data_IF_549938863642
#
_entry.id   IF_549938863642
#
_cell.length_a   1.000
_cell.length_b   1.000
_cell.length_c   1.000
_cell.angle_alpha   90.00
_cell.angle_beta   90.00
_cell.angle_gamma   90.00
#
_symmetry.space_group_name_H-M   'P 1'
#
loop_
_entity.id
_entity.type
_entity.pdbx_description
1 polymer ?
#
# COMPACT_ATOMS: atom_id res chain seq x y z
N UNK A 1 -20.23 16.02 22.57
CA UNK A 1 -19.16 15.29 22.41
C UNK A 1 -19.43 14.71 22.93
N UNK A 2 -19.08 12.89 22.55
CA UNK A 2 -19.91 11.57 23.59
C UNK A 2 -18.84 10.77 24.21
N UNK A 3 -17.96 11.48 24.53
CA UNK A 3 -16.60 11.03 25.47
C UNK A 3 -16.61 9.69 25.01
N UNK A 4 -16.78 9.11 23.89
CA UNK A 4 -16.31 7.78 23.12
C UNK A 4 -15.08 7.93 22.43
N UNK A 5 -14.26 6.59 22.23
CA UNK A 5 -12.95 6.69 21.32
C UNK A 5 -13.64 6.48 19.65
N UNK A 6 -12.99 7.22 19.02
CA UNK A 6 -13.39 7.35 18.01
C UNK A 6 -12.73 5.91 17.17
N UNK A 7 -13.84 5.50 16.28
CA UNK A 7 -13.75 4.19 15.25
C UNK A 7 -12.43 4.46 14.21
N UNK A 8 -12.17 3.72 13.86
CA UNK A 8 -10.75 3.68 13.05
C UNK A 8 -11.18 2.35 11.96
N UNK A 9 -12.03 2.92 11.16
CA UNK A 9 -12.29 1.75 9.82
C UNK A 9 -11.65 2.70 8.80
N UNK A 10 -11.41 1.77 7.89
CA UNK A 10 -10.57 1.97 6.37
C UNK A 10 -11.27 1.16 5.53
N UNK A 11 -11.85 1.56 4.74
CA UNK A 11 -11.67 0.94 2.95
C UNK A 11 -10.83 1.41 2.28
N UNK A 12 -10.65 0.32 1.30
CA UNK A 12 -9.37 0.43 0.37
C UNK A 12 -9.98 -0.52 -0.79
N UNK A 13 -9.49 0.04 -1.78
CA UNK A 13 -9.31 -1.23 -3.40
C UNK A 13 -8.08 -1.94 -3.00
N UNK A 14 -8.20 -3.32 -3.02
CA UNK A 14 -7.76 -4.49 -3.19
C UNK A 14 -7.51 -4.77 -4.52
N UNK A 15 -8.04 -4.56 -5.53
CA UNK A 15 -7.88 -5.21 -6.72
C UNK A 15 -8.58 -4.61 -7.45
N UNK A 16 -7.75 -4.57 -9.05
CA UNK A 16 -8.98 -3.60 -10.13
C UNK A 16 -8.19 -4.50 -10.92
N UNK A 17 -9.51 -4.53 -12.55
CA UNK A 17 -9.20 -5.73 -13.83
C UNK A 17 -8.75 -6.88 -13.16
N UNK A 18 -8.81 -7.68 -12.21
CA UNK A 18 -8.65 -9.36 -11.68
C UNK A 18 -7.06 -8.95 -11.66
N UNK A 19 -6.76 -7.92 -10.87
CA UNK A 19 -5.17 -8.05 -10.57
C UNK A 19 -5.20 -6.92 -9.46
N UNK A 20 -3.94 -7.27 -8.77
CA UNK A 20 -3.65 -7.04 -7.54
C UNK A 20 -3.42 -5.38 -7.33
N UNK A 21 -4.17 -4.65 -6.67
CA UNK A 21 -3.34 -2.75 -6.11
C UNK A 21 -2.80 -2.72 -5.12
N UNK A 22 -1.63 -2.13 -4.87
CA UNK A 22 -0.68 -1.96 -3.40
C UNK A 22 -0.64 -0.61 -3.36
N UNK A 23 -0.48 -0.19 -2.60
CA UNK A 23 -0.32 1.46 -2.00
C UNK A 23 1.02 1.16 -0.72
N UNK A 24 1.79 1.24 -1.53
CA UNK A 24 3.26 1.51 -0.52
C UNK A 24 3.15 3.05 0.09
N UNK A 25 3.70 3.30 1.22
CA UNK A 25 3.74 4.54 1.98
C UNK A 25 5.11 4.23 2.55
N UNK A 26 5.98 5.66 2.59
CA UNK A 26 6.65 5.98 3.40
C UNK A 26 7.05 5.15 4.81
N UNK A 27 5.30 5.71 5.72
CA UNK A 27 5.43 5.19 6.78
C UNK A 27 5.08 3.88 7.18
N UNK A 28 5.85 3.15 7.89
CA UNK A 28 5.57 1.63 8.30
C UNK A 28 4.20 1.05 8.89
N UNK A 29 4.08 0.15 8.11
CA UNK A 29 2.40 -0.06 8.86
C UNK A 29 1.61 0.24 7.89
N UNK A 30 1.67 1.74 6.78
CA UNK A 30 0.48 1.77 5.96
C UNK A 30 0.64 1.21 4.77
N UNK A 31 2.00 -0.12 4.74
CA UNK A 31 1.66 -0.75 3.51
C UNK A 31 0.15 -1.59 3.09
N UNK A 32 -0.89 -1.78 2.33
CA UNK A 32 -1.69 -2.17 2.06
C UNK A 32 -1.89 -2.62 0.53
N UNK A 33 -1.40 -4.48 0.97
CA UNK A 33 -2.00 -5.42 -0.30
C UNK A 33 -2.03 -6.78 0.28
N UNK A 34 -3.31 -7.92 -0.41
CA UNK A 34 -3.08 -9.08 -0.01
C UNK A 34 -1.74 -9.73 -0.25
N UNK A 35 -1.34 -9.60 -1.66
CA UNK A 35 -0.24 -10.26 -2.07
C UNK A 35 1.16 -9.48 -1.40
N UNK A 36 1.78 -10.43 -1.46
CA UNK A 36 3.11 -10.43 -0.45
C UNK A 36 4.06 -10.56 -1.93
N UNK A 37 4.47 -11.01 -2.89
CA UNK A 37 4.86 -11.10 -3.50
C UNK A 37 5.06 -9.95 -4.73
N UNK A 38 3.57 -9.39 -4.94
CA UNK A 38 3.43 -8.20 -5.72
C UNK A 38 4.02 -6.97 -4.87
N UNK A 39 3.67 -7.26 -3.67
CA UNK A 39 4.81 -6.04 -3.15
C UNK A 39 6.02 -5.70 -2.80
N UNK A 40 6.26 -7.14 -2.97
CA UNK A 40 7.86 -6.99 -3.05
C UNK A 40 8.68 -6.33 -4.59
N UNK A 41 7.98 -6.68 -6.19
CA UNK A 41 7.84 -6.69 -6.97
C UNK A 41 8.10 -4.88 -7.27
N UNK A 42 6.86 -4.52 -6.72
CA UNK A 42 6.56 -3.08 -6.74
C UNK A 42 7.68 -2.52 -5.97
N UNK A 43 8.00 -2.92 -5.27
CA UNK A 43 9.34 -2.16 -4.27
C UNK A 43 10.78 -2.05 -4.67
N UNK A 44 10.88 -3.33 -5.69
CA UNK A 44 12.24 -3.41 -6.33
C UNK A 44 12.16 -2.57 -7.84
N UNK A 45 10.88 -2.77 -8.22
CA UNK A 45 10.46 -1.87 -9.14
C UNK A 45 11.17 -0.28 -9.20
N UNK A 46 9.98 0.24 -8.29
CA UNK A 46 10.78 1.66 -7.72
C UNK A 46 12.03 1.84 -7.23
N UNK A 47 12.57 1.16 -6.28
CA UNK A 47 13.77 1.27 -6.04
C UNK A 47 14.61 1.47 -6.97
N UNK A 48 14.48 0.47 -7.98
CA UNK A 48 15.09 0.60 -9.07
C UNK A 48 15.11 1.71 -10.57
N UNK A 49 13.68 2.11 -10.67
CA UNK A 49 13.16 3.85 -11.02
C UNK A 49 13.70 4.83 -10.31
N UNK A 50 13.81 4.78 -9.14
CA UNK A 50 14.13 5.92 -8.27
C UNK A 50 16.18 5.83 -8.52
N UNK A 51 16.52 5.04 -8.10
CA UNK A 51 18.17 5.26 -8.42
C UNK A 51 18.54 5.13 -9.90
N UNK A 52 18.16 4.83 -11.40
CA UNK A 52 17.98 4.93 -12.89
C UNK A 52 17.46 6.02 -13.05
N UNK A 53 16.53 6.73 -12.95
CA UNK A 53 16.07 8.15 -13.43
C UNK A 53 16.98 9.04 -13.18
N UNK A 54 17.44 9.74 -14.25
CA UNK A 54 18.31 10.89 -14.55
C UNK A 54 17.50 12.27 -14.32
#
# INVERSE_FOLDING_TARGET
DTDVPSLNIVMKVTECNNRPVAKLSNAVGKTMCKDGEYVEYLKKTIEWRLSHDE
#
